data_IF_558092322736
#
_entry.id   IF_558092322736
#
_cell.length_a   1.000
_cell.length_b   1.000
_cell.length_c   1.000
_cell.angle_alpha   90.00
_cell.angle_beta   90.00
_cell.angle_gamma   90.00
#
_symmetry.space_group_name_H-M   'P 1'
#
loop_
_entity.id
_entity.type
_entity.pdbx_description
1 polymer ?
#
# COMPACT_ATOMS: atom_id res chain seq x y z
N UNK A 1 -8.61 18.27 -12.11
CA UNK A 1 -7.27 17.80 -11.79
C UNK A 1 -7.62 16.35 -11.37
N UNK A 2 -6.89 15.20 -11.48
CA UNK A 2 -7.21 14.24 -10.57
C UNK A 2 -5.11 13.86 -10.37
N UNK A 3 -5.30 13.06 -9.55
CA UNK A 3 -3.64 12.67 -9.10
C UNK A 3 -3.86 10.83 -9.84
N UNK A 4 -3.32 10.31 -9.90
CA UNK A 4 -2.88 9.16 -10.42
C UNK A 4 -2.68 8.20 -9.44
N UNK A 5 -3.42 7.57 -8.99
CA UNK A 5 -3.19 6.39 -7.79
C UNK A 5 -3.67 5.10 -8.31
N UNK A 6 -3.11 4.64 -9.41
CA UNK A 6 -3.89 3.37 -9.64
C UNK A 6 -4.05 2.07 -8.78
N UNK A 7 -2.94 2.16 -8.10
CA UNK A 7 -2.73 1.09 -6.48
C UNK A 7 -4.41 0.73 -6.28
N UNK A 8 -5.02 1.68 -5.69
CA UNK A 8 -6.81 2.00 -5.50
C UNK A 8 -7.50 0.83 -6.57
N UNK A 9 -7.15 0.39 -7.75
CA UNK A 9 -7.94 -0.26 -9.23
C UNK A 9 -7.49 -1.44 -8.98
N UNK A 10 -6.08 -2.28 -8.29
CA UNK A 10 -5.60 -3.63 -8.42
C UNK A 10 -6.76 -3.68 -7.57
N UNK A 11 -7.03 -5.41 -8.54
CA UNK A 11 -8.67 -6.45 -8.06
C UNK A 11 -8.30 -6.53 -6.47
N UNK A 12 -7.33 -6.99 -5.83
CA UNK A 12 -6.59 -7.30 -4.65
C UNK A 12 -6.99 -5.77 -3.47
N UNK A 13 -6.60 -5.07 -3.68
CA UNK A 13 -7.17 -3.67 -3.00
C UNK A 13 -8.66 -3.63 -2.92
N UNK A 14 -9.44 -3.64 -4.40
CA UNK A 14 -10.89 -3.34 -4.30
C UNK A 14 -11.57 -4.57 -3.75
N UNK A 15 -11.02 -5.79 -3.61
CA UNK A 15 -12.04 -6.97 -2.88
C UNK A 15 -11.73 -6.70 -1.74
N UNK A 16 -10.20 -5.96 -0.94
CA UNK A 16 -10.04 -5.91 0.39
C UNK A 16 -11.02 -4.72 1.02
N UNK A 17 -11.45 -3.66 0.04
CA UNK A 17 -12.13 -2.74 0.54
C UNK A 17 -13.64 -2.74 0.26
N UNK A 18 -14.22 -3.50 0.06
CA UNK A 18 -14.87 -4.42 0.13
C UNK A 18 -15.80 -5.14 1.29
N UNK A 19 -14.91 -6.01 2.08
CA UNK A 19 -14.69 -6.58 2.50
C UNK A 19 -14.55 -5.62 4.18
N UNK A 20 -13.73 -4.22 4.44
CA UNK A 20 -13.90 -3.61 5.10
C UNK A 20 -15.19 -2.61 5.28
N UNK A 21 -15.60 -2.45 4.02
CA UNK A 21 -16.56 -1.56 3.87
C UNK A 21 -18.05 -2.49 4.22
N UNK A 22 -18.15 -4.08 3.95
CA UNK A 22 -19.07 -4.54 4.87
C UNK A 22 -19.32 -4.82 6.41
N UNK A 23 -17.96 -3.98 7.09
CA UNK A 23 -18.45 -3.57 8.60
C UNK A 23 -17.84 -5.44 9.35
N UNK A 24 -17.57 -6.50 8.01
CA UNK A 24 -17.59 -7.63 9.03
C UNK A 24 -16.38 -8.15 9.39
N UNK A 25 -15.57 -7.10 9.14
CA UNK A 25 -14.07 -6.80 10.13
C UNK A 25 -14.08 -6.48 11.02
N UNK A 26 -14.70 -5.46 11.33
CA UNK A 26 -14.90 -5.01 12.53
C UNK A 26 -13.69 -3.97 12.90
N UNK A 27 -13.64 -2.87 13.82
CA UNK A 27 -12.74 -2.01 13.76
C UNK A 27 -11.28 -1.47 13.28
N UNK A 28 -10.71 -1.14 12.07
CA UNK A 28 -9.39 -1.36 11.56
C UNK A 28 -8.55 -0.91 12.92
N UNK A 29 -7.78 -1.16 13.70
CA UNK A 29 -6.59 -0.75 14.66
C UNK A 29 -5.35 -0.83 14.45
N UNK A 30 -4.61 -0.83 13.37
CA UNK A 30 -3.58 -0.73 12.95
C UNK A 30 -3.13 -1.08 11.42
N UNK A 31 -2.18 -0.17 10.84
CA UNK A 31 -1.66 -1.12 9.32
C UNK A 31 -0.19 -0.92 9.32
N UNK A 32 0.32 -1.93 8.65
CA UNK A 32 2.01 -1.87 8.49
C UNK A 32 2.15 -2.06 7.08
N UNK A 33 2.43 -1.02 6.34
CA UNK A 33 2.79 -1.42 5.18
C UNK A 33 4.39 -1.14 4.23
N UNK A 34 5.21 -2.22 3.65
CA UNK A 34 6.39 -2.18 2.81
C UNK A 34 6.31 -1.59 1.60
N UNK A 35 6.69 -0.56 1.16
CA UNK A 35 7.33 -1.28 -0.67
C UNK A 35 8.36 -0.71 -1.02
N UNK A 36 9.09 -1.78 -1.30
CA UNK A 36 10.47 -1.99 -1.54
C UNK A 36 10.95 -2.11 -2.85
N UNK A 37 11.73 -1.31 -3.31
CA UNK A 37 12.37 -1.89 -4.66
C UNK A 37 13.69 -2.72 -4.75
N UNK A 38 14.30 -3.47 -5.90
CA UNK A 38 15.08 -4.15 -5.86
C UNK A 38 17.09 -3.12 -5.93
N UNK A 39 16.40 -2.05 -6.65
CA UNK A 39 17.37 -0.93 -6.98
C UNK A 39 17.55 -1.33 -8.31
N UNK A 40 18.73 -0.74 -9.16
CA UNK A 40 19.08 -1.23 -10.57
C UNK A 40 20.33 -1.05 -10.61
N UNK A 41 21.30 -1.67 -11.85
CA UNK A 41 22.89 -1.64 -12.21
C UNK A 41 23.47 -0.42 -12.10
N UNK A 42 22.12 0.90 -13.12
CA UNK A 42 22.00 1.98 -12.75
C UNK A 42 21.23 2.61 -12.38
N UNK A 43 20.79 2.52 -11.45
CA UNK A 43 19.86 2.93 -10.26
C UNK A 43 20.29 4.75 -10.29
N UNK A 44 21.24 4.91 -9.93
CA UNK A 44 22.49 6.84 -9.85
C UNK A 44 22.30 7.08 -11.11
N UNK A 45 21.83 6.43 -12.30
CA UNK A 45 21.51 7.31 -13.55
C UNK A 45 19.72 7.80 -13.73
N UNK A 46 19.50 7.21 -12.80
CA UNK A 46 17.82 7.40 -13.52
C UNK A 46 17.12 8.74 -12.83
N UNK A 47 16.90 9.41 -13.93
CA UNK A 47 16.13 11.06 -13.58
C UNK A 47 15.08 11.25 -11.85
N UNK A 48 14.87 9.65 -11.88
CA UNK A 48 13.59 9.46 -10.74
C UNK A 48 14.18 9.65 -9.72
N UNK A 49 15.50 10.08 -9.43
CA UNK A 49 16.42 9.37 -8.26
C UNK A 49 17.15 11.39 -8.19
N UNK A 50 17.17 12.12 -8.69
CA UNK A 50 17.15 13.36 -8.55
C UNK A 50 15.77 14.60 -8.03
N UNK A 51 16.41 15.30 -7.24
CA UNK A 51 15.42 16.24 -6.84
C UNK A 51 15.10 16.98 -7.61
N UNK A 52 16.12 17.65 -8.31
CA UNK A 52 15.62 18.74 -9.46
C UNK A 52 14.38 18.15 -10.89
N UNK A 53 14.66 16.68 -10.53
CA UNK A 53 13.11 16.12 -11.57
C UNK A 53 12.23 15.74 -11.21
N UNK A 54 12.39 15.24 -10.12
CA UNK A 54 11.49 14.09 -9.55
C UNK A 54 10.19 14.74 -8.24
N UNK A 55 11.58 16.08 -7.87
CA UNK A 55 10.77 16.59 -6.15
C UNK A 55 11.67 15.56 -4.98
N UNK A 56 11.98 14.39 -4.96
CA UNK A 56 12.20 13.11 -4.10
C UNK A 56 12.77 12.10 -4.62
N UNK A 57 12.72 11.24 -3.79
CA UNK A 57 13.25 10.00 -3.97
C UNK A 57 12.31 8.86 -3.99
N UNK A 58 12.62 7.86 -3.14
CA UNK A 58 11.69 6.31 -3.27
C UNK A 58 10.33 6.76 -2.49
N UNK A 59 9.99 7.80 -1.84
CA UNK A 59 9.03 7.62 -0.47
C UNK A 59 7.98 8.90 -1.75
N UNK A 60 8.58 9.67 -2.76
CA UNK A 60 7.62 10.30 -3.77
C UNK A 60 6.94 9.34 -4.72
N UNK A 61 8.02 8.40 -5.24
CA UNK A 61 8.11 7.05 -6.58
C UNK A 61 7.62 6.10 -5.84
N UNK A 62 7.47 5.60 -4.85
CA UNK A 62 6.64 4.28 -4.75
C UNK A 62 5.43 4.75 -3.11
N UNK A 63 6.64 5.36 -1.98
CA UNK A 63 5.62 5.62 -0.64
C UNK A 63 4.69 5.80 -0.38
N UNK A 64 4.36 6.82 -1.33
CA UNK A 64 3.31 7.53 -1.81
C UNK A 64 1.50 6.58 -2.29
N UNK A 65 1.91 6.28 -2.89
CA UNK A 65 1.12 4.60 -3.23
C UNK A 65 0.69 4.15 -1.93
N UNK A 66 1.65 4.28 -1.30
CA UNK A 66 1.47 3.14 0.05
C UNK A 66 1.28 3.58 1.41
N UNK A 67 1.17 4.90 1.41
CA UNK A 67 0.28 6.02 1.83
C UNK A 67 -1.14 6.36 1.79
N UNK A 68 -1.36 6.12 0.22
CA UNK A 68 -2.70 6.81 -0.17
C UNK A 68 -3.39 5.29 -0.03
N UNK A 69 -2.81 4.23 -0.31
CA UNK A 69 -3.71 3.07 0.46
C UNK A 69 -3.79 2.77 1.87
N UNK A 70 -2.87 3.04 2.33
CA UNK A 70 -3.22 3.58 4.02
C UNK A 70 -4.63 4.65 4.59
N UNK A 71 -4.59 5.34 3.86
CA UNK A 71 -5.41 6.45 4.10
C UNK A 71 -6.84 6.04 3.69
N UNK A 72 -6.37 5.59 2.27
CA UNK A 72 -8.03 4.93 1.45
C UNK A 72 -8.62 3.50 2.60
N UNK A 73 -7.99 2.91 2.82
CA UNK A 73 -8.61 2.01 3.70
C UNK A 73 -8.86 2.14 5.18
N UNK A 74 -8.11 3.38 5.66
CA UNK A 74 -8.35 3.67 7.24
C UNK A 74 -9.50 4.77 7.06
N UNK A 75 -9.44 5.29 6.19
CA UNK A 75 -10.49 6.37 5.84
C UNK A 75 -10.30 7.63 7.14
N UNK A 76 -8.76 7.55 7.50
CA UNK A 76 -7.86 8.46 8.27
C UNK A 76 -7.26 9.60 7.93
N UNK A 77 -7.26 10.88 8.24
CA UNK A 77 -5.58 11.46 8.22
C UNK A 77 -4.61 11.36 9.17
N UNK A 78 -3.86 10.77 8.80
CA UNK A 78 -2.47 11.11 9.86
C UNK A 78 -2.26 12.09 10.05
N UNK A 79 -2.27 12.58 11.57
CA UNK A 79 -1.68 13.63 12.22
C UNK A 79 -0.38 13.98 12.72
N UNK A 80 -0.44 12.91 13.23
CA UNK A 80 1.10 12.84 14.23
C UNK A 80 1.57 11.39 13.18
N UNK A 81 3.11 12.42 13.01
CA UNK A 81 4.40 11.78 12.10
C UNK A 81 5.65 11.93 12.94
N UNK A 82 6.25 10.63 12.97
CA UNK A 82 7.69 10.32 13.54
C UNK A 82 8.30 9.37 11.82
N UNK A 83 9.21 10.46 11.58
CA UNK A 83 10.17 9.63 10.25
C UNK A 83 11.61 10.11 10.40
N UNK A 84 12.11 9.01 9.29
CA UNK A 84 13.69 8.92 9.35
C UNK A 84 13.52 9.01 7.88
N UNK A 85 14.42 9.93 7.25
CA UNK A 85 14.46 9.76 5.64
C UNK A 85 15.84 9.76 5.61
N UNK A 86 16.47 8.77 4.74
CA UNK A 86 17.96 8.59 4.56
C UNK A 86 18.26 8.13 3.04
N UNK A 87 19.50 8.67 2.73
CA UNK A 87 20.25 8.68 1.44
C UNK A 87 21.66 7.23 2.28
N UNK A 88 21.18 5.75 2.41
CA UNK A 88 21.91 5.48 2.88
C UNK A 88 22.94 4.29 2.29
N UNK A 89 22.93 4.09 0.17
CA UNK A 89 23.77 3.31 -0.53
C UNK A 89 23.69 3.91 -1.22
N UNK A 90 22.34 4.60 -2.42
CA UNK A 90 22.84 4.48 -3.50
C UNK A 90 23.18 6.46 -3.57
N UNK A 91 24.53 6.44 -4.86
CA UNK A 91 25.01 8.27 -5.22
C UNK A 91 23.84 8.57 -5.46
N UNK A 92 23.15 9.50 -4.81
CA UNK A 92 21.82 10.27 -5.47
C UNK A 92 21.48 11.43 -4.41
N UNK A 93 21.16 12.51 -4.45
CA UNK A 93 20.66 13.51 -4.00
C UNK A 93 19.32 13.19 -3.36
N UNK A 94 18.48 12.42 -3.97
CA UNK A 94 17.29 11.99 -3.20
C UNK A 94 17.33 10.71 -1.99
N UNK A 95 16.41 10.85 -0.81
CA UNK A 95 16.07 9.55 -0.49
C UNK A 95 15.92 8.21 -0.92
N UNK A 96 16.48 7.26 -0.84
CA UNK A 96 16.71 5.95 -0.74
C UNK A 96 15.98 5.11 0.39
N UNK A 97 15.34 5.34 1.63
CA UNK A 97 15.10 4.76 2.49
C UNK A 97 13.77 5.87 3.13
N UNK A 98 12.85 5.29 3.45
CA UNK A 98 11.89 6.45 4.56
C UNK A 98 11.17 5.53 5.41
N UNK A 99 11.32 5.39 6.25
CA UNK A 99 10.78 4.64 7.73
C UNK A 99 9.67 5.81 8.13
N UNK A 100 8.46 5.43 8.35
CA UNK A 100 7.33 6.79 9.51
C UNK A 100 6.48 5.66 10.27
N UNK A 101 6.42 5.85 11.26
CA UNK A 101 5.61 5.95 12.17
C UNK A 101 4.15 6.82 12.60
N UNK A 102 2.89 6.66 12.38
CA UNK A 102 1.92 7.48 11.85
C UNK A 102 0.70 7.45 12.85
N UNK A 103 0.07 8.19 13.11
CA UNK A 103 -1.11 7.97 14.08
C UNK A 103 -2.52 8.94 13.62
N UNK A 104 -3.53 8.68 13.73
CA UNK A 104 -4.77 9.56 13.14
C UNK A 104 -4.70 9.95 14.37
N UNK A 105 -6.46 11.07 14.64
CA UNK A 105 -6.97 11.46 15.58
C UNK A 105 -7.78 10.25 16.31
N UNK A 106 -8.23 9.64 15.84
CA UNK A 106 -8.94 8.55 16.12
C UNK A 106 -8.15 7.47 16.84
N UNK A 107 -6.62 7.02 16.57
CA UNK A 107 -5.32 6.49 17.24
C UNK A 107 -5.63 5.15 16.74
N UNK A 108 -5.66 5.50 15.10
CA UNK A 108 -5.48 4.51 14.24
C UNK A 108 -3.78 5.04 13.95
N UNK A 109 -3.22 3.52 13.86
CA UNK A 109 -1.60 3.39 13.69
C UNK A 109 -1.15 2.99 12.68
N UNK A 110 -0.19 3.86 11.97
CA UNK A 110 0.51 3.38 10.46
C UNK A 110 2.12 3.05 10.61
N UNK A 111 2.38 2.27 10.16
CA UNK A 111 3.50 1.99 9.57
C UNK A 111 3.92 1.89 8.25
N UNK A 112 5.34 2.47 7.65
CA UNK A 112 5.54 2.92 6.35
C UNK A 112 7.06 2.45 6.26
N UNK A 113 7.44 1.74 5.72
CA UNK A 113 8.79 1.40 5.14
C UNK A 113 8.76 1.64 3.34
N UNK A 114 9.20 2.62 2.90
CA UNK A 114 9.58 2.65 1.30
C UNK A 114 10.93 3.17 1.43
N UNK A 115 11.45 1.82 0.20
CA UNK A 115 13.16 1.79 0.22
C UNK A 115 13.45 1.30 -1.47
N UNK A 116 14.43 1.45 -1.36
CA UNK A 116 15.29 1.57 -2.92
C UNK A 116 16.26 0.50 -2.67
N UNK A 117 16.62 -0.21 -1.36
CA UNK A 117 17.44 -0.92 -0.72
C UNK A 117 17.25 -2.50 -0.19
N UNK A 118 15.60 -2.61 -0.76
CA UNK A 118 15.09 -4.03 -0.42
C UNK A 118 15.95 -5.36 -1.00
N UNK A 119 16.73 -4.85 -1.92
CA UNK A 119 17.06 -5.99 -2.72
C UNK A 119 16.44 -7.32 -3.23
N UNK A 120 15.16 -7.22 -3.35
CA UNK A 120 14.10 -7.83 -3.90
C UNK A 120 12.71 -6.92 -4.23
N UNK A 121 12.22 -6.78 -4.79
CA UNK A 121 10.86 -6.35 -5.05
C UNK A 121 10.31 -6.38 -3.99
N UNK A 122 9.20 -5.58 -3.42
CA UNK A 122 8.38 -6.47 -2.19
C UNK A 122 7.08 -5.35 -1.97
N UNK A 123 6.00 -5.99 -1.90
CA UNK A 123 4.73 -5.34 -1.11
C UNK A 123 4.11 -5.82 -0.89
N UNK A 124 4.20 -5.24 0.92
CA UNK A 124 3.11 -5.91 1.95
C UNK A 124 2.74 -4.82 2.38
N UNK A 125 1.12 -4.55 2.64
CA UNK A 125 0.04 -4.02 3.43
C UNK A 125 -0.77 -5.33 4.36
N UNK A 126 -0.27 -4.99 5.55
CA UNK A 126 -0.99 -5.65 6.56
C UNK A 126 -1.78 -5.11 7.18
N UNK A 127 -3.08 -4.96 7.60
CA UNK A 127 -3.93 -4.55 8.22
C UNK A 127 -4.94 -5.42 9.84
N UNK A 128 -4.65 -5.20 10.31
CA UNK A 128 -5.42 -5.98 11.39
C UNK A 128 -6.81 -5.17 12.05
N UNK A 129 -7.85 -5.73 12.43
CA UNK A 129 -9.28 -5.01 12.62
C UNK A 129 -9.43 -5.96 14.14
N UNK A 130 -10.67 -5.17 14.44
CA UNK A 130 -10.90 -6.93 15.94
C UNK A 130 -11.05 -8.23 15.63
N UNK A 131 -11.72 -8.15 14.29
CA UNK A 131 -12.40 -9.58 13.86
C UNK A 131 -11.48 -10.16 13.15
N UNK A 132 -10.09 -10.02 13.01
CA UNK A 132 -9.43 -10.23 12.16
C UNK A 132 -8.28 -9.68 11.19
N UNK A 133 -7.46 -10.10 10.01
CA UNK A 133 -6.50 -9.46 9.67
C UNK A 133 -6.88 -9.20 7.60
N UNK A 134 -6.25 -8.92 7.32
CA UNK A 134 -6.32 -8.47 5.65
C UNK A 134 -4.90 -8.35 5.20
N UNK A 135 -4.33 -9.37 4.75
CA UNK A 135 -2.78 -8.48 4.10
C UNK A 135 -3.04 -8.65 2.32
N UNK A 136 -2.51 -7.55 1.93
CA UNK A 136 -1.74 -7.40 0.80
C UNK A 136 -0.71 -8.19 0.23
N UNK A 137 -0.11 -8.93 -0.31
CA UNK A 137 1.14 -9.30 -0.45
C UNK A 137 1.17 -9.68 -1.90
N UNK A 138 2.42 -8.96 -2.59
CA UNK A 138 2.56 -8.58 -3.48
C UNK A 138 1.40 -7.74 -4.58
N UNK A 139 1.81 -7.04 -5.86
CA UNK A 139 1.10 -5.89 -6.15
C UNK A 139 1.68 -6.44 -7.92
N UNK A 140 0.57 -6.46 -9.02
CA UNK A 140 1.04 -6.78 -10.14
C UNK A 140 1.64 -5.24 -10.95
N UNK A 141 2.58 -5.51 -11.40
CA UNK A 141 3.04 -4.10 -12.20
C UNK A 141 3.18 -4.81 -13.59
N UNK A 142 3.61 -3.77 -14.81
CA UNK A 142 3.89 -4.39 -15.87
C UNK A 142 5.01 -5.66 -16.13
N UNK A 143 5.93 -5.07 -15.20
CA UNK A 143 7.65 -5.81 -15.10
C UNK A 143 6.88 -6.94 -14.27
N UNK A 144 5.90 -7.17 -13.71
CA UNK A 144 5.59 -8.12 -12.39
C UNK A 144 6.59 -8.66 -11.44
N UNK A 145 7.44 -7.71 -11.29
CA UNK A 145 8.28 -7.60 -10.15
C UNK A 145 7.93 -7.92 -8.86
N UNK A 146 6.60 -7.15 -8.64
CA UNK A 146 6.47 -7.41 -7.06
C UNK A 146 5.31 -8.44 -6.96
N UNK A 147 5.04 -9.78 -8.22
CA UNK A 147 4.14 -10.55 -7.81
C UNK A 147 4.12 -11.67 -7.55
N UNK A 148 3.96 -12.25 -7.00
CA UNK A 148 2.04 -12.64 -7.53
C UNK A 148 1.80 -11.44 -6.46
N UNK A 149 0.46 -11.30 -6.82
CA UNK A 149 -0.56 -10.20 -6.42
C UNK A 149 -1.43 -11.42 -5.67
N UNK A 150 -1.65 -11.58 -4.23
CA UNK A 150 -2.78 -11.99 -3.27
C UNK A 150 -3.00 -10.74 -2.11
N UNK A 151 -4.57 -11.45 -1.91
CA UNK A 151 -5.25 -10.83 -0.89
C UNK A 151 -5.20 -12.19 0.08
N UNK A 152 -4.99 -12.01 1.11
CA UNK A 152 -5.42 -13.16 2.85
C UNK A 152 -5.84 -12.28 3.37
N UNK A 153 -7.21 -13.21 3.87
CA UNK A 153 -8.09 -12.76 4.20
C UNK A 153 -7.88 -14.04 6.05
N UNK A 154 -7.46 -13.35 7.52
CA UNK A 154 -8.18 -14.61 8.43
C UNK A 154 -8.75 -13.55 9.52
N UNK A 155 -9.67 -14.97 10.24
CA UNK A 155 -10.58 -14.38 11.07
C UNK A 155 -9.92 -14.41 12.41
N UNK A 156 -10.03 -13.66 13.11
CA UNK A 156 -9.74 -14.16 14.71
C UNK A 156 -10.47 -15.58 15.03
N UNK A 157 -9.55 -16.19 15.12
CA UNK A 157 -9.98 -17.74 15.72
C UNK A 157 -9.37 -17.99 17.01
N UNK A 158 -9.76 -18.65 18.04
CA UNK A 158 -8.92 -19.40 19.17
C UNK A 158 -9.80 -20.60 19.41
N UNK A 159 -8.30 -21.79 19.35
CA UNK A 159 -8.47 -23.13 19.87
C UNK A 159 -9.40 -23.41 20.57
N UNK A 160 -9.36 -22.70 21.54
CA UNK A 160 -9.86 -22.93 23.29
C UNK A 160 -9.79 -21.33 24.07
N UNK A 161 -10.74 -21.14 25.02
CA UNK A 161 -10.64 -20.18 25.72
C UNK A 161 -8.70 -20.09 27.20
N UNK A 162 -7.93 -21.48 26.84
CA UNK A 162 -6.80 -21.56 27.77
C UNK A 162 -5.77 -20.94 26.99
N UNK A 163 -5.73 -21.55 25.49
CA UNK A 163 -4.98 -21.67 24.90
C UNK A 163 -5.11 -20.84 23.44
N UNK A 164 -5.13 -19.67 23.85
CA UNK A 164 -4.70 -18.29 22.48
C UNK A 164 -3.99 -18.42 21.22
N UNK A 165 -3.74 -20.03 20.46
CA UNK A 165 -2.42 -19.47 20.22
C UNK A 165 -3.09 -19.15 18.57
N UNK A 166 -4.05 -18.68 18.30
CA UNK A 166 -4.08 -17.58 16.85
C UNK A 166 -3.67 -18.73 16.14
N UNK A 167 -4.95 -19.87 15.68
CA UNK A 167 -4.31 -20.47 14.32
C UNK A 167 -5.53 -20.44 13.49
N UNK A 168 -5.96 -18.94 12.55
CA UNK A 168 -6.85 -18.65 12.18
C UNK A 168 -6.86 -19.59 10.72
N UNK A 169 -7.84 -19.58 10.37
CA UNK A 169 -8.21 -20.04 8.84
C UNK A 169 -7.71 -18.96 8.09
N UNK A 170 -6.67 -18.88 6.98
CA UNK A 170 -6.47 -18.07 5.90
C UNK A 170 -7.11 -18.41 4.81
N UNK A 171 -8.18 -17.36 4.15
CA UNK A 171 -8.58 -17.61 2.76
C UNK A 171 -7.32 -16.91 1.98
N UNK A 172 -7.05 -16.87 0.97
CA UNK A 172 -5.87 -16.58 -0.20
C UNK A 172 -6.53 -16.78 -1.21
N UNK A 173 -6.39 -15.60 -1.88
CA UNK A 173 -7.12 -15.07 -3.29
C UNK A 173 -5.98 -14.70 -4.00
N UNK A 174 -5.76 -15.17 -5.73
CA UNK A 174 -4.70 -14.53 -6.33
C UNK A 174 -5.10 -14.02 -7.61
N UNK A 175 -4.71 -13.12 -7.78
CA UNK A 175 -4.89 -12.06 -9.35
C UNK A 175 -4.07 -12.51 -9.88
N UNK A 176 -4.41 -12.74 -11.28
CA UNK A 176 -3.08 -12.68 -12.63
C UNK A 176 -3.57 -11.56 -13.34
N UNK A 177 -4.57 -10.67 -13.12
CA UNK A 177 -4.66 -9.82 -14.28
C UNK A 177 -4.65 -8.23 -13.51
N UNK A 178 -4.13 -7.15 -14.24
CA UNK A 178 -3.62 -5.62 -14.00
C UNK A 178 -4.51 -5.30 -14.72
N UNK A 179 -5.80 -4.47 -14.62
CA UNK A 179 -6.34 -3.66 -15.19
C UNK A 179 -6.29 -2.33 -14.91
N UNK A 180 -5.73 -2.13 -13.66
CA UNK A 180 -5.86 -0.60 -12.82
C UNK A 180 -5.06 0.27 -14.00
N UNK A 181 -4.58 0.59 -14.53
CA UNK A 181 -4.74 1.57 -15.13
C UNK A 181 -5.34 1.99 -16.35
N UNK A 182 -6.13 1.24 -16.64
CA UNK A 182 -7.48 0.94 -17.39
C UNK A 182 -8.71 1.78 -16.88
N UNK A 183 -8.93 1.06 -15.69
CA UNK A 183 -9.71 1.47 -14.66
C UNK A 183 -9.71 2.91 -14.01
N UNK A 184 -8.82 3.28 -13.82
CA UNK A 184 -8.42 4.50 -13.57
C UNK A 184 -8.70 5.88 -14.38
N UNK A 185 -8.13 5.65 -15.90
CA UNK A 185 -8.04 6.15 -17.00
C UNK A 185 -9.32 6.53 -17.31
N UNK A 186 -10.28 5.20 -17.07
CA UNK A 186 -11.71 5.12 -17.56
C UNK A 186 -12.42 6.03 -16.31
N UNK A 187 -12.54 5.79 -15.24
CA UNK A 187 -13.01 6.68 -14.12
C UNK A 187 -12.98 8.19 -14.10
N UNK A 188 -11.55 8.33 -15.10
CA UNK A 188 -11.15 9.98 -14.73
C UNK A 188 -12.03 10.54 -16.51
N UNK A 189 -11.98 9.43 -17.57
CA UNK A 189 -12.80 9.87 -18.52
C UNK A 189 -14.81 10.39 -18.11
N UNK A 190 -15.02 9.39 -17.38
CA UNK A 190 -16.53 9.23 -16.78
C UNK A 190 -16.59 10.77 -15.86
N UNK A 191 -16.16 10.96 -15.25
CA UNK A 191 -16.18 12.26 -14.71
C UNK A 191 -15.66 13.29 -15.24
N UNK A 192 -14.94 13.27 -16.57
CA UNK A 192 -15.08 14.48 -17.45
C UNK A 192 -16.31 14.64 -18.61
N UNK A 193 -16.86 13.25 -19.08
CA UNK A 193 -17.83 13.80 -19.34
C UNK A 193 -19.26 13.78 -18.98
N UNK A 194 -19.30 13.78 -17.68
CA UNK A 194 -20.44 13.86 -16.54
C UNK A 194 -21.16 13.04 -16.62
N UNK A 195 -20.50 11.56 -16.53
CA UNK A 195 -20.99 10.36 -16.08
C UNK A 195 -20.86 10.16 -14.77
N UNK A 196 -20.15 10.75 -13.76
CA UNK A 196 -19.54 10.34 -12.25
C UNK A 196 -19.40 11.84 -11.92
N UNK A 197 -19.95 11.70 -11.17
CA UNK A 197 -19.84 13.11 -9.62
C UNK A 197 -18.91 13.12 -8.84
N UNK A 198 -18.22 11.80 -8.54
CA UNK A 198 -17.32 11.67 -7.71
C UNK A 198 -16.31 10.79 -8.21
N UNK A 199 -14.96 11.11 -7.63
CA UNK A 199 -13.14 10.38 -8.08
C UNK A 199 -13.31 9.15 -6.46
N UNK A 200 -12.85 8.22 -6.65
CA UNK A 200 -12.16 7.27 -6.11
C UNK A 200 -10.70 7.77 -5.29
#
# INVERSE_FOLDING_TARGET
LKYGFNHRYHYSVQEAKKLIDSGSMGKLLWLRGIYGKAGSIDYDKNWRNYRKYSGGGILIDQGIHMLDLMRYFSGEEFTQINSFVTTSYWNIDSEDNAFAIMQSENKVTAMLHSSATQWKHKFLLEMCFEEGYINLDGILSGTRSYSPEKLVVGRREFEDITHAMGKPKENTTWFENDDSWKLEVDEFIDAIIGNSKEFS
#
